data_IF_857726958331
#
_entry.id   IF_857726958331
#
_cell.length_a   1.000
_cell.length_b   1.000
_cell.length_c   1.000
_cell.angle_alpha   90.00
_cell.angle_beta   90.00
_cell.angle_gamma   90.00
#
_symmetry.space_group_name_H-M   'P 1'
#
loop_
_entity.id
_entity.type
_entity.pdbx_description
1 polymer ?
#
# COMPACT_ATOMS: atom_id res chain seq x y z
N UNK A 1 -14.21 -3.76 -14.11
CA UNK A 1 -13.48 -4.66 -13.15
C UNK A 1 -11.91 -5.35 -13.84
N UNK A 2 -11.05 -4.71 -13.97
CA UNK A 2 -9.68 -4.61 -14.50
C UNK A 2 -8.90 -4.87 -13.12
N UNK A 3 -9.30 -5.68 -12.32
CA UNK A 3 -7.94 -6.09 -10.93
C UNK A 3 -7.96 -7.78 -11.56
N UNK A 4 -8.87 -8.21 -11.77
CA UNK A 4 -8.52 -9.97 -12.12
C UNK A 4 -8.11 -9.67 -13.37
N UNK A 5 -7.37 -9.31 -14.85
CA UNK A 5 -6.75 -9.47 -15.48
C UNK A 5 -5.26 -8.66 -15.23
N UNK A 6 -5.10 -8.84 -14.34
CA UNK A 6 -3.40 -8.01 -14.04
C UNK A 6 -2.60 -8.35 -14.38
N UNK A 7 -2.38 -9.97 -14.23
CA UNK A 7 -1.34 -10.95 -14.52
C UNK A 7 -1.37 -11.15 -15.92
N UNK A 8 -2.35 -11.17 -16.58
CA UNK A 8 -2.11 -11.19 -18.54
C UNK A 8 -1.71 -9.46 -18.53
N UNK A 9 -2.06 -8.59 -17.82
CA UNK A 9 -1.35 -7.12 -18.06
C UNK A 9 0.13 -7.41 -18.29
N UNK A 10 0.42 -7.81 -16.95
CA UNK A 10 1.79 -7.37 -16.77
C UNK A 10 2.66 -8.22 -17.48
N UNK A 11 2.27 -9.56 -18.15
CA UNK A 11 2.70 -10.58 -19.23
C UNK A 11 2.93 -9.46 -20.25
N UNK A 12 1.68 -8.26 -20.42
CA UNK A 12 2.07 -8.35 -21.66
C UNK A 12 3.37 -6.90 -21.75
N UNK A 13 2.84 -6.12 -20.19
CA UNK A 13 3.81 -4.98 -19.98
C UNK A 13 5.21 -5.77 -19.92
N UNK A 14 5.78 -6.85 -19.51
CA UNK A 14 6.81 -7.06 -20.03
C UNK A 14 7.73 -7.69 -21.27
N UNK A 15 6.55 -8.05 -22.06
CA UNK A 15 6.84 -8.23 -23.60
C UNK A 15 7.49 -6.96 -24.04
N UNK A 16 6.42 -6.01 -24.27
CA UNK A 16 6.64 -4.74 -24.90
C UNK A 16 7.98 -3.56 -24.16
N UNK A 17 8.39 -4.05 -22.88
CA UNK A 17 9.39 -3.55 -22.53
C UNK A 17 10.67 -4.35 -22.45
N UNK A 18 10.54 -5.55 -23.01
CA UNK A 18 11.68 -6.36 -23.20
C UNK A 18 12.02 -6.91 -22.46
N UNK A 19 11.25 -6.67 -20.86
CA UNK A 19 12.07 -7.28 -19.41
C UNK A 19 11.36 -9.07 -19.75
N UNK A 20 12.82 -9.68 -19.20
CA UNK A 20 12.80 -10.95 -19.17
C UNK A 20 11.61 -11.57 -18.06
N UNK A 21 10.48 -12.29 -17.68
CA UNK A 21 9.57 -11.94 -17.27
C UNK A 21 9.76 -13.72 -16.30
N UNK A 22 10.16 -13.16 -15.23
CA UNK A 22 10.27 -14.16 -13.64
C UNK A 22 9.17 -14.36 -12.96
N UNK A 23 8.25 -16.09 -12.92
CA UNK A 23 7.49 -16.76 -12.12
C UNK A 23 7.10 -16.22 -10.42
N UNK A 24 8.21 -15.75 -9.89
CA UNK A 24 8.38 -14.99 -8.44
C UNK A 24 7.28 -14.06 -8.80
N UNK A 25 8.12 -12.96 -10.03
CA UNK A 25 7.14 -11.56 -9.95
C UNK A 25 5.63 -12.15 -10.33
N UNK A 26 5.67 -12.83 -11.08
CA UNK A 26 3.94 -13.50 -11.19
C UNK A 26 3.33 -13.59 -10.11
N UNK A 27 4.09 -14.18 -9.10
CA UNK A 27 3.37 -14.95 -8.14
C UNK A 27 3.02 -14.05 -6.72
N UNK A 28 3.70 -12.66 -7.37
CA UNK A 28 3.67 -11.71 -6.25
C UNK A 28 2.52 -11.09 -6.80
N UNK A 29 2.40 -10.67 -7.90
CA UNK A 29 1.31 -9.96 -8.63
C UNK A 29 -0.14 -10.15 -8.59
N UNK A 30 -0.41 -12.26 -8.27
CA UNK A 30 -1.22 -12.81 -7.92
C UNK A 30 -1.74 -12.22 -6.15
N UNK A 31 -0.57 -12.63 -5.64
CA UNK A 31 -0.65 -11.94 -4.00
C UNK A 31 -1.13 -10.43 -4.14
N UNK A 32 -0.60 -9.73 -4.59
CA UNK A 32 -1.17 -8.27 -4.85
C UNK A 32 -2.49 -7.72 -5.04
N UNK A 33 -2.69 -8.60 -6.62
CA UNK A 33 -4.32 -8.82 -6.74
C UNK A 33 -5.56 -9.41 -5.75
N UNK A 34 -4.74 -10.72 -4.91
CA UNK A 34 -5.49 -11.49 -3.85
C UNK A 34 -5.83 -10.60 -2.80
N UNK A 35 -4.60 -9.14 -2.42
CA UNK A 35 -4.98 -8.26 -1.31
C UNK A 35 -5.64 -7.28 -1.59
N UNK A 36 -5.83 -6.92 -3.33
CA UNK A 36 -6.74 -5.79 -3.39
C UNK A 36 -8.15 -6.29 -3.27
N UNK A 37 -8.44 -7.52 -4.06
CA UNK A 37 -9.79 -8.31 -3.97
C UNK A 37 -10.66 -8.44 -2.52
N UNK A 38 -9.32 -8.83 -1.03
CA UNK A 38 -10.14 -9.09 0.03
C UNK A 38 -10.40 -7.48 1.19
N UNK A 39 -9.69 -6.51 0.25
CA UNK A 39 -9.16 -5.32 1.29
C UNK A 39 -10.90 -4.10 0.59
N UNK A 40 -10.65 -4.47 -0.90
CA UNK A 40 -11.50 -3.24 -1.57
C UNK A 40 -12.69 -4.57 -2.09
N UNK A 41 -13.23 -5.47 -2.45
CA UNK A 41 -13.87 -5.94 -3.12
C UNK A 41 -15.40 -6.00 -2.27
N UNK A 42 -16.35 -5.46 -2.20
CA UNK A 42 -17.34 -5.62 -1.27
C UNK A 42 -17.64 -7.24 -1.88
N UNK A 43 -17.45 -8.72 -1.19
CA UNK A 43 -17.78 -10.05 -1.33
C UNK A 43 -19.33 -10.04 -0.66
N UNK A 44 -20.68 -10.35 -1.22
CA UNK A 44 -21.28 -10.18 -0.42
C UNK A 44 -21.56 -11.66 1.47
N UNK A 45 -20.04 -12.57 0.42
CA UNK A 45 -19.97 -13.54 1.55
C UNK A 45 -19.02 -13.14 2.20
N UNK A 46 -18.43 -12.01 2.57
CA UNK A 46 -17.50 -11.70 3.40
C UNK A 46 -18.24 -10.78 4.82
N UNK A 47 -20.04 -10.86 4.67
CA UNK A 47 -20.27 -10.52 5.86
C UNK A 47 -20.12 -11.38 7.24
N UNK A 48 -19.66 -12.94 6.75
CA UNK A 48 -18.84 -13.35 8.11
C UNK A 48 -17.74 -13.94 8.37
N UNK A 49 -16.85 -13.04 7.13
CA UNK A 49 -15.22 -13.32 7.66
C UNK A 49 -14.42 -11.97 7.78
N UNK A 50 -14.93 -11.29 9.11
CA UNK A 50 -14.60 -10.04 9.72
C UNK A 50 -13.30 -9.74 10.24
N UNK A 51 -13.12 -11.18 10.44
CA UNK A 51 -12.06 -11.22 11.89
C UNK A 51 -10.68 -11.48 11.10
N UNK A 52 -10.02 -11.70 10.20
CA UNK A 52 -8.95 -11.40 9.86
C UNK A 52 -8.72 -10.96 8.52
N UNK A 53 -8.77 -9.35 8.49
CA UNK A 53 -8.73 -8.64 7.31
C UNK A 53 -6.63 -7.90 7.05
N UNK A 54 -6.15 -8.76 6.70
CA UNK A 54 -4.66 -8.10 6.64
C UNK A 54 -5.08 -6.88 5.95
N UNK A 55 -4.51 -5.69 6.05
CA UNK A 55 -4.95 -4.17 5.47
C UNK A 55 -3.70 -4.26 5.18
N UNK A 56 -2.11 -4.35 4.89
CA UNK A 56 -1.29 -4.26 4.28
C UNK A 56 -0.74 -5.57 4.04
N UNK A 57 0.38 -4.76 3.10
CA UNK A 57 1.20 -5.67 2.08
C UNK A 57 2.96 -5.35 2.18
N UNK A 58 3.37 -5.97 3.09
CA UNK A 58 4.87 -5.49 2.66
C UNK A 58 5.61 -6.69 1.83
N UNK A 59 6.34 -5.86 0.78
CA UNK A 59 7.45 -6.62 -0.33
C UNK A 59 8.70 -6.10 0.00
N UNK A 60 9.74 -7.43 0.55
CA UNK A 60 11.19 -7.09 0.90
C UNK A 60 11.88 -8.13 -0.04
N UNK A 61 12.90 -8.33 -0.54
CA UNK A 61 13.91 -8.80 -0.94
C UNK A 61 15.14 -8.15 -1.39
N UNK A 62 15.84 -8.87 -2.31
CA UNK A 62 16.86 -8.40 -2.34
C UNK A 62 17.11 -6.98 -3.55
N UNK A 63 18.28 -6.36 -3.51
CA UNK A 63 18.20 -4.79 -4.73
C UNK A 63 18.20 -5.39 -5.77
N UNK A 64 17.78 -4.73 -6.76
CA UNK A 64 17.33 -5.31 -8.30
C UNK A 64 16.64 -6.11 -8.78
N UNK A 65 15.64 -7.23 -7.89
CA UNK A 65 14.77 -8.11 -8.31
C UNK A 65 13.44 -7.17 -8.98
N UNK A 66 13.31 -6.24 -8.72
CA UNK A 66 12.03 -5.58 -9.92
C UNK A 66 11.06 -4.90 -8.82
N UNK A 67 11.70 -4.80 -7.10
CA UNK A 67 9.81 -4.46 -6.27
C UNK A 67 9.07 -3.37 -6.68
N UNK A 68 10.13 -2.48 -6.62
CA UNK A 68 9.62 -1.36 -7.23
C UNK A 68 8.86 -1.12 -8.48
N UNK A 69 9.57 -1.69 -9.33
CA UNK A 69 8.69 -2.03 -11.05
C UNK A 69 7.07 -2.69 -10.56
N UNK A 70 7.23 -3.81 -9.74
CA UNK A 70 6.01 -4.91 -9.76
C UNK A 70 5.07 -3.47 -8.38
N UNK A 71 5.44 -3.12 -7.90
CA UNK A 71 4.27 -2.34 -6.92
C UNK A 71 3.97 -1.11 -8.33
N UNK A 72 4.96 -0.22 -8.69
CA UNK A 72 4.56 0.59 -9.75
C UNK A 72 3.85 -0.01 -10.52
N UNK A 73 3.87 -0.80 -10.98
CA UNK A 73 2.78 -1.74 -12.04
C UNK A 73 1.71 -1.84 -11.55
N UNK A 74 1.27 -2.51 -10.31
CA UNK A 74 0.19 -2.69 -9.22
C UNK A 74 -0.70 -1.18 -9.38
N UNK A 75 0.31 -0.78 -8.78
CA UNK A 75 -0.53 1.08 -7.88
C UNK A 75 -1.21 1.65 -9.52
N UNK A 76 -0.32 1.52 -10.31
CA UNK A 76 -0.69 2.57 -11.57
C UNK A 76 -2.16 1.90 -12.38
N UNK A 77 -2.42 0.44 -11.72
CA UNK A 77 -3.52 -0.09 -12.60
C UNK A 77 -4.66 -0.33 -11.47
N UNK A 78 -4.36 0.48 -10.53
CA UNK A 78 -5.80 0.76 -9.47
C UNK A 78 -6.84 1.68 -9.94
N UNK A 79 -7.92 1.82 -9.80
CA UNK A 79 -8.87 2.84 -9.94
C UNK A 79 -9.48 3.64 -8.62
N UNK A 80 -8.92 4.00 -7.48
CA UNK A 80 -8.94 3.89 -6.36
C UNK A 80 -8.38 5.46 -6.14
N UNK A 81 -8.82 5.93 -4.96
CA UNK A 81 -8.29 7.43 -4.25
C UNK A 81 -7.13 6.40 -3.69
N UNK A 82 -6.10 7.00 -4.07
CA UNK A 82 -4.85 6.34 -3.96
C UNK A 82 -3.38 7.72 -3.62
N UNK A 83 -2.37 7.01 -2.69
CA UNK A 83 -1.19 7.86 -3.04
C UNK A 83 -0.05 7.11 -2.70
N UNK A 84 1.24 7.93 -3.12
CA UNK A 84 2.40 7.10 -3.13
C UNK A 84 3.64 8.62 -2.42
N UNK A 85 4.05 8.01 -1.71
CA UNK A 85 4.96 9.17 -1.04
C UNK A 85 6.08 7.81 -0.10
N UNK A 86 7.23 8.92 0.26
CA UNK A 86 8.17 8.13 0.81
C UNK A 86 7.80 7.75 2.43
N UNK A 87 8.86 7.12 3.27
CA UNK A 87 8.10 6.52 4.12
C UNK A 87 8.31 8.18 4.97
N UNK A 88 9.09 8.53 5.21
CA UNK A 88 9.65 9.85 5.95
C UNK A 88 9.32 10.84 5.58
N UNK A 89 8.32 11.03 4.48
CA UNK A 89 7.56 12.10 3.90
C UNK A 89 6.41 11.97 4.90
N UNK A 90 6.41 10.82 4.64
CA UNK A 90 4.72 10.63 5.86
C UNK A 90 5.04 11.14 7.39
N UNK A 91 6.10 10.24 7.51
CA UNK A 91 6.32 10.99 9.16
C UNK A 91 6.56 12.58 9.61
N UNK A 92 6.96 13.41 8.50
CA UNK A 92 7.21 14.82 8.62
C UNK A 92 5.96 15.24 8.95
N UNK A 93 4.84 14.80 7.99
CA UNK A 93 3.66 15.26 7.90
C UNK A 93 2.65 14.71 9.14
N UNK A 94 3.12 13.51 9.66
CA UNK A 94 2.33 12.89 10.88
C UNK A 94 3.08 14.08 11.79
N UNK A 95 4.41 14.08 11.90
CA UNK A 95 4.88 15.33 13.63
C UNK A 95 4.50 16.95 13.30
N UNK A 96 4.37 17.43 12.01
CA UNK A 96 3.93 18.27 11.46
C UNK A 96 2.28 18.61 12.05
N UNK A 97 1.64 17.73 12.02
CA UNK A 97 0.22 17.54 12.54
C UNK A 97 -0.07 17.34 12.99
N UNK A 98 1.14 16.79 14.60
CA UNK A 98 0.69 16.60 15.52
C UNK A 98 0.87 17.92 16.58
N UNK A 99 2.12 18.84 15.73
CA UNK A 99 2.88 19.63 16.31
C UNK A 99 1.51 20.73 16.58
N UNK A 100 0.81 20.91 15.27
CA UNK A 100 -0.29 21.90 15.06
C UNK A 100 -1.51 21.16 15.78
N UNK A 101 -1.74 20.18 16.58
CA UNK A 101 -3.18 19.93 17.35
C UNK A 101 -2.48 19.60 18.72
N UNK A 102 -1.40 19.45 19.46
CA UNK A 102 -0.96 19.95 20.69
C UNK A 102 -2.13 20.17 21.93
N UNK A 103 -2.71 21.32 21.46
CA UNK A 103 -3.94 21.72 22.40
C UNK A 103 -4.97 20.56 22.92
N UNK A 104 -5.16 19.77 21.76
CA UNK A 104 -6.35 19.40 21.66
C UNK A 104 -6.06 18.13 22.90
N UNK A 105 -5.44 17.69 23.85
CA UNK A 105 -5.80 16.99 24.62
C UNK A 105 -4.97 15.40 24.10
N UNK A 106 -3.62 15.13 24.48
CA UNK A 106 -3.16 14.18 23.41
C UNK A 106 -3.32 12.88 23.51
N UNK A 107 -4.68 12.49 23.58
CA UNK A 107 -5.29 11.16 24.03
C UNK A 107 -5.51 10.42 22.11
N UNK A 108 -5.90 10.88 21.44
CA UNK A 108 -5.94 10.12 19.53
C UNK A 108 -5.51 11.07 18.48
N UNK A 109 -4.12 11.78 18.86
CA UNK A 109 -3.68 12.50 17.48
C UNK A 109 -3.50 11.54 16.30
N UNK A 110 -2.96 9.93 17.08
CA UNK A 110 -3.01 9.25 15.89
C UNK A 110 -4.38 8.91 14.97
N UNK A 111 -5.45 8.64 15.84
CA UNK A 111 -6.68 8.21 15.12
C UNK A 111 -7.30 9.67 14.04
N UNK A 112 -6.52 11.22 14.73
CA UNK A 112 -7.18 12.02 13.80
C UNK A 112 -6.54 11.87 12.75
N UNK A 113 -5.12 11.97 12.68
CA UNK A 113 -4.29 11.88 11.58
C UNK A 113 -4.48 10.90 10.48
N UNK A 114 -5.04 9.86 10.98
CA UNK A 114 -5.20 8.51 10.11
C UNK A 114 -6.95 8.58 9.15
N UNK A 115 -7.92 9.43 10.30
CA UNK A 115 -8.96 9.80 9.74
C UNK A 115 -8.89 10.80 8.92
N UNK A 116 -8.26 11.87 9.00
CA UNK A 116 -7.76 13.03 7.60
C UNK A 116 -7.34 12.14 6.22
N UNK A 117 -6.45 11.00 6.63
CA UNK A 117 -5.90 10.48 5.55
C UNK A 117 -6.98 9.55 4.72
N UNK A 118 -7.54 8.93 5.65
CA UNK A 118 -8.97 8.05 5.14
C UNK A 118 -9.43 8.70 4.36
N UNK A 119 -10.23 10.13 4.43
CA UNK A 119 -10.95 10.77 4.55
C UNK A 119 -10.18 11.39 2.63
N UNK A 120 -9.21 11.10 2.29
CA UNK A 120 -8.52 11.25 1.20
C UNK A 120 -8.42 10.16 0.09
N UNK A 121 -7.74 9.17 1.04
CA UNK A 121 -7.46 7.69 0.23
C UNK A 121 -7.18 6.80 0.33
N UNK A 122 -7.79 5.82 -0.19
CA UNK A 122 -8.14 3.97 0.15
C UNK A 122 -6.87 3.57 -0.09
N UNK A 123 -5.78 4.00 -0.09
CA UNK A 123 -4.39 2.85 -0.62
C UNK A 123 -3.40 4.12 -0.05
N UNK A 124 -2.49 3.94 0.85
CA UNK A 124 -1.23 4.14 0.69
C UNK A 124 -0.21 3.24 0.15
N UNK A 125 0.49 3.98 -0.72
CA UNK A 125 2.11 3.21 -0.85
C UNK A 125 3.16 3.76 -0.42
N UNK A 126 3.94 3.20 0.54
CA UNK A 126 4.79 3.86 1.02
C UNK A 126 6.39 2.82 0.26
N UNK A 127 7.37 4.22 -0.57
CA UNK A 127 8.39 4.14 -1.07
C UNK A 127 9.45 3.97 -0.23
N UNK A 128 10.28 2.74 -0.25
CA UNK A 128 11.50 3.32 0.21
C UNK A 128 11.03 3.18 2.70
N UNK A 129 10.10 1.97 2.63
CA UNK A 129 10.02 1.74 3.94
C UNK A 129 10.96 1.13 4.87
N UNK A 130 11.39 2.47 5.59
CA UNK A 130 13.04 2.33 6.31
C UNK A 130 12.02 2.92 7.53
N UNK A 131 12.33 2.51 8.71
CA UNK A 131 12.03 3.15 9.69
C UNK A 131 13.20 3.22 10.58
N UNK A 132 14.23 4.32 10.47
CA UNK A 132 15.52 4.75 11.08
C UNK A 132 15.75 5.06 12.47
N UNK A 133 14.25 5.78 13.27
CA UNK A 133 14.08 6.42 14.71
C UNK A 133 12.90 5.80 15.08
N UNK A 134 13.13 5.33 16.70
CA UNK A 134 12.51 4.68 17.28
C UNK A 134 11.14 5.31 17.52
N UNK A 135 11.09 6.24 17.80
CA UNK A 135 9.77 6.83 18.06
C UNK A 135 9.02 7.00 16.87
N UNK A 136 9.53 6.81 15.15
CA UNK A 136 8.99 6.35 14.51
C UNK A 136 8.53 5.31 14.70
N UNK A 137 9.02 4.26 14.97
CA UNK A 137 8.74 2.82 15.60
C UNK A 137 7.85 2.37 15.84
N UNK A 138 7.55 3.23 17.31
CA UNK A 138 6.02 3.65 18.34
C UNK A 138 4.65 3.89 17.54
N UNK A 139 4.87 4.67 16.48
CA UNK A 139 3.63 5.19 16.07
C UNK A 139 2.97 4.23 14.91
N UNK A 140 3.93 3.28 14.26
CA UNK A 140 3.48 1.98 13.35
C UNK A 140 2.74 0.79 13.98
#
# INVERSE_FOLDING_TARGET
MKIKNLKKKFSNYCKINKLKINSNQISIIELLVKFYINCFEKSFFNFFKEKNKKLGFYLFGDVGVGKTMLLNFFYKNLDIPKQRLHFNEFMINFHNFSHANKEGGGKNIIELFVKKIRKKYELIYFDEFQVTNIVDAMIL
#
